data_IF_678899786490
#
_entry.id   IF_678899786490
#
_cell.length_a   1.000
_cell.length_b   1.000
_cell.length_c   1.000
_cell.angle_alpha   90.00
_cell.angle_beta   90.00
_cell.angle_gamma   90.00
#
_symmetry.space_group_name_H-M   'P 1'
#
loop_
_entity.id
_entity.type
_entity.pdbx_description
1 polymer ?
#
# COMPACT_ATOMS: atom_id res chain seq x y z
N UNK A 1 18.66 2.96 3.59
CA UNK A 1 17.70 3.16 2.64
C UNK A 1 16.68 3.95 2.60
N UNK A 2 15.97 4.44 1.56
CA UNK A 2 15.11 5.73 1.21
C UNK A 2 14.08 5.92 0.20
N UNK A 3 13.85 6.99 -0.30
CA UNK A 3 13.13 7.33 -1.61
C UNK A 3 14.35 7.18 -2.69
N UNK A 4 14.07 6.91 -3.73
CA UNK A 4 15.29 7.36 -5.03
C UNK A 4 15.78 8.81 -5.18
N UNK A 5 16.97 9.07 -5.70
CA UNK A 5 17.36 10.57 -5.74
C UNK A 5 16.31 11.06 -6.75
N UNK A 6 16.33 11.82 -6.48
CA UNK A 6 15.56 12.96 -7.47
C UNK A 6 16.63 13.31 -8.49
N UNK A 7 15.60 12.69 -9.55
CA UNK A 7 16.53 12.74 -11.09
C UNK A 7 16.24 13.94 -12.10
N UNK A 8 15.24 14.66 -11.59
CA UNK A 8 14.78 15.56 -12.66
C UNK A 8 13.12 15.45 -13.00
N UNK A 9 12.61 13.61 -12.86
CA UNK A 9 11.33 13.43 -13.49
C UNK A 9 10.94 13.21 -12.21
N UNK A 10 9.78 13.37 -12.02
CA UNK A 10 8.54 12.89 -11.23
C UNK A 10 7.34 12.29 -11.70
N UNK A 11 6.75 11.00 -11.03
CA UNK A 11 5.13 11.14 -11.63
C UNK A 11 4.40 12.03 -10.93
N UNK A 12 3.86 12.50 -11.54
CA UNK A 12 2.74 13.62 -11.51
C UNK A 12 1.50 13.19 -11.58
N UNK A 13 0.39 12.59 -11.08
CA UNK A 13 -0.86 12.02 -11.51
C UNK A 13 -2.02 13.65 -11.20
N UNK A 14 -2.03 14.06 -12.76
CA UNK A 14 -3.18 15.10 -12.81
C UNK A 14 -5.16 14.02 -12.51
N UNK A 15 -5.60 14.47 -11.60
CA UNK A 15 -7.49 14.25 -11.73
C UNK A 15 -8.39 15.13 -12.51
N UNK A 16 -8.74 14.87 -13.01
CA UNK A 16 -9.94 15.45 -13.92
C UNK A 16 -10.72 16.33 -12.16
N UNK A 17 -11.04 17.63 -12.62
CA UNK A 17 -11.66 18.95 -11.78
C UNK A 17 -12.75 18.31 -11.90
N UNK A 18 -13.44 18.19 -10.13
CA UNK A 18 -14.56 17.71 -9.69
C UNK A 18 -14.57 16.30 -9.61
N UNK A 19 -14.01 15.11 -10.14
CA UNK A 19 -13.97 13.75 -10.15
C UNK A 19 -13.91 13.31 -8.59
N UNK A 20 -15.29 13.00 -8.07
CA UNK A 20 -15.15 11.88 -6.68
C UNK A 20 -13.93 11.07 -6.32
N UNK A 21 -13.26 11.48 -5.41
CA UNK A 21 -12.15 10.20 -5.00
C UNK A 21 -12.97 9.48 -4.34
N UNK A 22 -11.90 7.98 -5.32
CA UNK A 22 -12.82 6.83 -4.54
C UNK A 22 -12.32 6.70 -3.00
N UNK A 23 -12.93 6.28 -2.32
CA UNK A 23 -12.68 5.46 -0.84
C UNK A 23 -13.20 4.41 -0.66
N UNK A 24 -12.59 3.38 -1.19
CA UNK A 24 -12.90 1.86 -1.20
C UNK A 24 -12.66 1.23 0.14
N UNK A 25 -13.23 -0.26 0.08
CA UNK A 25 -13.36 -0.82 1.93
C UNK A 25 -12.52 -1.71 1.02
N UNK A 26 -11.46 -1.82 1.55
CA UNK A 26 -10.10 -3.16 1.83
C UNK A 26 -11.17 -4.54 1.37
N UNK A 27 -10.63 -5.51 0.70
CA UNK A 27 -11.14 -6.41 0.41
C UNK A 27 -11.23 -7.37 1.29
N UNK A 28 -11.97 -8.65 1.71
CA UNK A 28 -12.32 -9.62 2.90
C UNK A 28 -10.90 -10.53 2.03
N UNK A 29 -10.11 -10.94 3.00
CA UNK A 29 -9.07 -11.36 3.03
C UNK A 29 -9.12 -12.67 4.27
N UNK A 30 -8.28 -14.34 3.82
CA UNK A 30 -8.14 -14.81 4.75
C UNK A 30 -7.19 -14.58 5.29
N UNK A 31 -6.87 -15.07 6.70
CA UNK A 31 -5.79 -15.26 7.49
C UNK A 31 -4.16 -15.38 7.24
N UNK A 32 -3.82 -16.08 6.18
CA UNK A 32 -2.80 -16.25 5.68
C UNK A 32 -2.37 -15.03 4.34
N UNK A 33 -3.75 -14.50 3.55
CA UNK A 33 -3.53 -13.70 3.18
C UNK A 33 -3.45 -11.85 3.67
N UNK A 34 -4.02 -12.36 5.02
CA UNK A 34 -3.74 -10.86 5.91
C UNK A 34 -2.57 -10.97 5.93
N UNK A 35 -1.79 -12.15 6.69
CA UNK A 35 -0.31 -12.15 7.24
C UNK A 35 0.41 -11.64 6.33
N UNK A 36 0.83 -12.06 4.78
CA UNK A 36 1.12 -11.40 4.04
C UNK A 36 0.89 -9.98 3.53
N UNK A 37 0.21 -10.08 3.32
CA UNK A 37 -0.14 -8.07 3.39
C UNK A 37 0.40 -7.55 3.98
N UNK A 38 0.35 -7.56 5.69
CA UNK A 38 0.87 -7.34 6.69
C UNK A 38 2.76 -7.02 6.11
N UNK A 39 3.47 -8.23 5.65
CA UNK A 39 4.53 -8.72 5.72
C UNK A 39 5.04 -7.41 4.51
N UNK A 40 4.36 -7.52 3.38
CA UNK A 40 4.58 -6.98 2.07
C UNK A 40 4.83 -5.41 2.81
N UNK A 41 3.52 -5.36 3.55
CA UNK A 41 3.51 -3.59 3.77
C UNK A 41 4.64 -2.96 4.55
N UNK A 42 5.17 -4.08 5.90
CA UNK A 42 5.82 -4.07 6.86
C UNK A 42 7.38 -3.33 5.91
N UNK A 43 7.93 -4.45 5.14
CA UNK A 43 8.73 -4.46 4.10
C UNK A 43 8.90 -3.03 3.32
N UNK A 44 7.13 -2.45 2.98
CA UNK A 44 7.40 -1.28 2.27
C UNK A 44 8.23 -0.05 3.68
N UNK A 45 7.62 0.30 4.22
CA UNK A 45 7.81 0.75 5.30
C UNK A 45 9.31 0.53 5.97
N UNK A 46 9.84 -0.11 6.32
CA UNK A 46 11.06 -0.19 6.50
C UNK A 46 12.29 0.10 5.38
N UNK A 47 11.60 0.11 4.25
CA UNK A 47 12.35 0.46 3.14
C UNK A 47 12.10 1.97 2.60
N UNK A 48 11.09 2.78 3.53
CA UNK A 48 10.93 4.25 3.51
C UNK A 48 10.03 4.39 1.91
N UNK A 49 9.52 3.25 1.50
CA UNK A 49 8.50 3.60 0.26
C UNK A 49 7.47 4.18 1.03
N UNK A 50 6.81 3.58 1.64
CA UNK A 50 5.37 3.81 2.41
C UNK A 50 5.42 4.71 3.81
N UNK A 51 4.44 4.99 4.17
CA UNK A 51 4.56 6.40 5.04
C UNK A 51 3.36 6.27 6.12
N UNK A 52 2.90 6.69 6.83
CA UNK A 52 1.26 7.36 7.90
C UNK A 52 0.42 8.48 7.63
N UNK A 53 -1.18 8.50 7.21
CA UNK A 53 -1.42 9.07 6.31
C UNK A 53 -2.89 9.21 6.51
N UNK A 54 -3.32 10.68 5.99
CA UNK A 54 -5.15 10.65 6.14
C UNK A 54 -5.38 11.09 4.81
N UNK A 55 -5.20 10.33 4.13
CA UNK A 55 -5.43 10.46 2.22
C UNK A 55 -6.81 9.99 2.32
N UNK A 56 -7.82 11.60 1.44
CA UNK A 56 -9.30 11.68 1.32
C UNK A 56 -9.14 10.51 0.08
N UNK A 57 -8.28 10.05 -0.62
CA UNK A 57 -8.26 9.17 -1.58
C UNK A 57 -7.69 7.70 -1.27
N UNK A 58 -8.45 6.60 -1.39
CA UNK A 58 -8.23 5.39 -0.97
C UNK A 58 -8.45 4.35 -2.13
N UNK A 59 -7.32 3.18 -2.14
CA UNK A 59 -7.83 1.91 -3.42
C UNK A 59 -7.43 0.77 -2.03
N UNK A 60 -8.27 0.06 -2.35
CA UNK A 60 -8.05 -1.48 -1.54
C UNK A 60 -6.49 -2.31 -2.45
N UNK A 61 -6.08 -3.39 -1.49
CA UNK A 61 -4.96 -4.20 -1.70
C UNK A 61 -5.87 -5.22 -2.32
N UNK A 62 -5.12 -5.92 -3.38
CA UNK A 62 -5.50 -7.49 -3.30
C UNK A 62 -3.89 -8.28 -3.32
N UNK A 63 -4.38 -9.87 -3.64
CA UNK A 63 -2.90 -9.98 -3.76
C UNK A 63 -3.00 -11.48 -4.97
N UNK A 64 -2.50 -11.36 -6.14
CA UNK A 64 -2.33 -12.04 -7.27
C UNK A 64 -1.08 -13.08 -6.62
N UNK A 65 -1.71 -14.44 -7.57
CA UNK A 65 -0.67 -15.55 -7.41
C UNK A 65 0.31 -15.11 -8.12
N UNK A 66 1.91 -15.40 -8.14
CA UNK A 66 3.14 -15.84 -9.19
C UNK A 66 3.15 -17.32 -9.35
N UNK A 67 4.01 -17.20 -10.25
CA UNK A 67 3.84 -18.78 -10.97
C UNK A 67 4.99 -19.37 -9.66
N UNK A 68 6.13 -18.35 -9.13
CA UNK A 68 6.98 -19.61 -8.08
C UNK A 68 6.28 -19.92 -6.86
N UNK A 69 4.62 -19.47 -6.58
CA UNK A 69 3.78 -20.12 -5.63
C UNK A 69 3.95 -19.11 -4.36
N UNK A 70 5.00 -18.07 -4.57
CA UNK A 70 4.87 -16.26 -3.85
C UNK A 70 3.59 -15.59 -4.39
N UNK A 71 2.95 -14.82 -3.67
CA UNK A 71 2.00 -13.65 -3.87
C UNK A 71 2.43 -12.15 -4.20
N UNK A 72 1.89 -11.46 -4.95
CA UNK A 72 2.44 -10.41 -5.52
C UNK A 72 1.10 -9.33 -4.93
N UNK A 73 1.54 -8.23 -3.71
CA UNK A 73 0.28 -7.24 -3.18
C UNK A 73 0.45 -6.56 -4.81
N UNK A 74 -1.21 -5.81 -4.78
CA UNK A 74 -1.32 -5.17 -5.82
C UNK A 74 -2.21 -4.09 -5.71
N UNK A 75 -1.96 -2.98 -5.77
CA UNK A 75 -3.34 -1.79 -5.57
C UNK A 75 -4.01 -1.71 -6.91
N UNK A 76 -5.68 -1.97 -6.34
CA UNK A 76 -6.37 -1.72 -7.43
C UNK A 76 -6.91 -0.25 -7.68
N UNK A 77 -6.15 0.39 -8.16
CA UNK A 77 -6.04 1.52 -9.02
C UNK A 77 -6.86 2.22 -10.17
N UNK A 78 -8.00 0.66 -10.32
CA UNK A 78 -8.91 0.79 -11.66
C UNK A 78 -9.72 2.32 -11.39
N UNK A 79 -10.49 2.48 -9.89
CA UNK A 79 -11.31 3.76 -9.99
C UNK A 79 -10.29 4.96 -9.59
N UNK A 80 -9.11 5.18 -9.36
CA UNK A 80 -8.27 6.64 -9.67
C UNK A 80 -7.82 6.54 -11.07
N UNK A 81 -7.84 5.43 -11.42
CA UNK A 81 -7.22 5.91 -13.10
C UNK A 81 -8.15 5.95 -14.15
N UNK A 82 -9.58 5.69 -13.85
CA UNK A 82 -10.76 6.47 -14.42
C UNK A 82 -10.87 8.11 -13.84
N UNK A 83 -10.05 8.41 -13.14
CA UNK A 83 -9.95 9.97 -12.88
C UNK A 83 -9.13 10.48 -12.88
N UNK A 84 -8.19 9.84 -13.40
CA UNK A 84 -6.99 10.63 -13.36
C UNK A 84 -6.64 11.06 -15.33
N UNK A 85 -6.57 11.94 -15.44
CA UNK A 85 -5.88 12.61 -16.82
C UNK A 85 -4.80 11.76 -17.78
N UNK A 86 -6.00 11.15 -18.98
CA UNK A 86 -4.67 10.35 -19.67
C UNK A 86 -3.82 11.19 -20.27
N UNK A 87 -2.72 11.27 -19.89
CA UNK A 87 -1.09 11.43 -20.56
C UNK A 87 -1.15 10.71 -21.92
N UNK A 88 -1.24 11.35 -23.03
CA UNK A 88 -1.26 10.15 -24.45
C UNK A 88 0.22 10.62 -24.74
N UNK A 89 1.01 9.62 -24.09
CA UNK A 89 2.66 9.80 -25.04
C UNK A 89 2.80 8.64 -26.21
N UNK A 90 3.05 8.68 -26.77
CA UNK A 90 3.27 8.27 -28.59
C UNK A 90 4.30 7.10 -27.74
N UNK A 91 3.71 5.93 -27.33
CA UNK A 91 4.91 4.51 -27.35
C UNK A 91 4.82 4.44 -29.10
N UNK A 92 5.63 4.08 -29.22
CA UNK A 92 6.43 4.04 -30.75
C UNK A 92 5.88 2.13 -31.17
N UNK A 93 5.78 1.91 -32.36
CA UNK A 93 5.38 0.46 -32.46
C UNK A 93 6.46 -0.46 -32.14
N UNK A 94 5.99 -1.65 -32.07
CA UNK A 94 7.13 -2.43 -32.40
C UNK A 94 8.27 -2.81 -33.14
N UNK A 95 7.20 -2.77 -34.55
CA UNK A 95 7.64 -2.67 -35.92
C UNK A 95 8.63 -1.42 -36.01
N UNK A 96 8.34 -0.18 -35.90
CA UNK A 96 9.06 0.73 -35.81
C UNK A 96 9.95 0.85 -35.10
N UNK A 97 10.34 0.40 -34.00
CA UNK A 97 11.26 0.22 -33.18
C UNK A 97 12.53 -1.10 -33.50
N UNK A 98 11.79 -1.68 -34.49
CA UNK A 98 12.82 -3.01 -35.22
C UNK A 98 13.50 -2.45 -36.32
N UNK A 99 12.19 -1.43 -37.14
CA UNK A 99 13.02 -1.04 -38.20
C UNK A 99 14.53 0.00 -37.61
N UNK A 100 14.07 0.42 -37.09
CA UNK A 100 15.45 1.08 -35.73
C UNK A 100 16.96 0.51 -35.65
N UNK A 101 16.35 -1.12 -35.72
CA UNK A 101 17.58 -1.61 -35.13
C UNK A 101 18.63 -2.41 -36.58
N UNK A 102 17.79 -1.92 -37.89
CA UNK A 102 18.36 -2.27 -38.99
C UNK A 102 19.44 -1.94 -39.57
N UNK A 103 20.43 -2.92 -39.63
CA UNK A 103 22.04 -3.04 -39.75
C UNK A 103 22.68 -3.15 -38.32
N UNK A 104 21.94 -3.11 -37.30
CA UNK A 104 23.05 -3.20 -35.98
C UNK A 104 23.46 -4.96 -36.33
N UNK A 105 24.41 -5.30 -35.90
CA UNK A 105 25.13 -6.66 -35.50
C UNK A 105 25.12 -7.14 -34.11
N UNK A 106 25.11 -6.36 -33.41
CA UNK A 106 25.19 -6.54 -31.81
C UNK A 106 23.97 -5.74 -30.72
N UNK A 107 23.57 -6.72 -30.35
CA UNK A 107 22.39 -5.75 -29.28
C UNK A 107 22.25 -6.50 -27.91
N UNK A 108 22.32 -5.09 -27.03
CA UNK A 108 22.50 -5.46 -25.34
C UNK A 108 21.19 -5.04 -25.17
N UNK A 109 20.67 -5.72 -24.42
CA UNK A 109 19.09 -5.76 -23.53
C UNK A 109 19.46 -5.47 -22.02
N UNK A 110 18.99 -4.24 -21.61
CA UNK A 110 19.48 -3.48 -20.36
C UNK A 110 17.61 -3.92 -19.53
N UNK A 111 17.42 -4.71 -18.46
CA UNK A 111 16.17 -4.22 -17.38
C UNK A 111 16.12 -3.74 -16.77
N UNK A 112 15.07 -2.40 -16.26
CA UNK A 112 15.24 -1.67 -15.21
C UNK A 112 14.37 -2.41 -14.08
N UNK A 113 15.19 -2.93 -13.02
CA UNK A 113 14.78 -3.96 -11.88
C UNK A 113 13.62 -2.95 -11.16
N UNK A 114 12.68 -3.09 -10.72
CA UNK A 114 11.20 -2.65 -10.59
C UNK A 114 11.80 -1.33 -10.83
N UNK A 115 11.65 -1.26 -12.18
CA UNK A 115 11.46 0.45 -12.88
C UNK A 115 10.31 1.55 -12.12
N UNK A 116 9.27 0.92 -12.06
CA UNK A 116 8.45 1.87 -11.31
C UNK A 116 8.46 2.61 -10.14
N UNK A 117 9.35 1.67 -9.19
CA UNK A 117 9.49 2.18 -7.63
C UNK A 117 10.92 2.97 -8.00
N UNK A 118 11.32 3.10 -8.85
CA UNK A 118 12.83 3.98 -9.17
C UNK A 118 12.26 5.52 -9.29
N UNK A 119 10.89 5.90 -9.50
CA UNK A 119 10.28 6.90 -9.83
C UNK A 119 9.89 7.61 -9.37
N UNK A 120 10.09 8.96 -7.96
CA UNK A 120 9.13 9.36 -7.34
C UNK A 120 7.85 10.14 -7.87
N UNK A 121 7.21 9.51 -6.95
CA UNK A 121 5.69 10.80 -6.71
C UNK A 121 6.06 12.06 -7.06
N UNK A 122 5.74 12.99 -7.04
CA UNK A 122 5.72 14.28 -7.47
C UNK A 122 5.10 14.77 -5.68
N UNK A 123 6.06 15.54 -5.48
CA UNK A 123 5.32 16.48 -4.33
C UNK A 123 4.17 16.78 -4.19
N UNK A 124 3.33 16.49 -3.22
CA UNK A 124 2.00 17.05 -2.96
C UNK A 124 0.88 15.83 -4.12
N UNK A 125 1.47 14.95 -4.49
CA UNK A 125 0.72 14.27 -5.07
C UNK A 125 0.60 12.67 -4.75
N UNK A 126 1.27 12.07 -3.78
CA UNK A 126 1.57 11.11 -2.57
C UNK A 126 0.17 10.61 -2.28
N UNK A 127 -0.81 11.40 -1.58
CA UNK A 127 -1.90 11.66 -0.88
C UNK A 127 -3.07 10.83 -2.04
N UNK A 128 -2.63 10.66 -3.43
CA UNK A 128 -3.78 10.30 -4.49
C UNK A 128 -3.40 8.87 -4.56
N UNK A 129 -1.98 8.28 -4.44
CA UNK A 129 -1.59 7.24 -4.33
C UNK A 129 -1.73 5.82 -2.44
N UNK A 130 -2.59 6.70 -2.33
CA UNK A 130 -2.75 5.95 -0.86
C UNK A 130 -3.61 4.70 -0.53
N UNK A 131 -3.47 3.53 -0.16
CA UNK A 131 -3.65 2.43 -0.27
C UNK A 131 -4.28 2.14 1.13
N UNK A 132 -5.47 0.81 1.52
CA UNK A 132 -6.13 0.60 2.40
C UNK A 132 -5.98 -0.85 2.81
N UNK A 133 -5.49 -1.23 3.81
CA UNK A 133 -5.18 -3.13 3.78
C UNK A 133 -6.14 -2.97 5.40
N UNK A 134 -6.29 -4.14 5.69
CA UNK A 134 -7.59 -4.47 6.64
C UNK A 134 -6.27 -4.08 8.02
N UNK A 135 -6.77 -3.52 8.77
CA UNK A 135 -6.41 -3.18 10.14
C UNK A 135 -6.05 -4.42 10.67
N UNK A 136 -5.19 -5.38 11.20
CA UNK A 136 -4.65 -6.34 11.47
C UNK A 136 -4.04 -5.65 13.25
N UNK A 137 -5.17 -6.05 13.95
CA UNK A 137 -4.10 -5.96 15.56
C UNK A 137 -3.51 -7.91 15.47
N UNK A 138 -1.85 -7.52 15.80
CA UNK A 138 -0.93 -8.06 15.91
C UNK A 138 -1.87 -9.11 17.26
N UNK A 139 -1.80 -10.80 17.04
CA UNK A 139 -2.43 -11.59 18.06
C UNK A 139 -4.00 -11.05 18.72
N UNK A 140 -4.86 -10.33 17.39
CA UNK A 140 -6.10 -10.05 17.63
C UNK A 140 -6.82 -11.29 18.87
N UNK A 141 -7.28 -12.38 17.78
CA UNK A 141 -7.15 -13.34 18.77
C UNK A 141 -6.91 -13.78 19.77
N UNK A 142 -5.71 -13.74 20.58
CA UNK A 142 -5.26 -13.88 21.85
C UNK A 142 -5.42 -12.87 22.57
N UNK A 143 -4.86 -11.45 21.79
CA UNK A 143 -5.49 -10.20 22.97
C UNK A 143 -7.15 -10.26 22.95
N UNK A 144 -8.14 -10.89 22.68
CA UNK A 144 -9.25 -10.92 22.61
C UNK A 144 -9.78 -12.17 23.49
N UNK A 145 -8.69 -13.17 23.17
CA UNK A 145 -9.12 -14.32 24.02
C UNK A 145 -9.90 -13.98 25.54
N UNK A 146 -9.63 -13.04 26.40
CA UNK A 146 -10.12 -13.28 27.75
C UNK A 146 -11.85 -12.77 27.58
N UNK A 147 -12.09 -11.96 26.66
CA UNK A 147 -13.13 -11.34 26.20
C UNK A 147 -14.47 -12.60 25.74
N UNK A 148 -13.71 -13.21 24.71
CA UNK A 148 -14.50 -14.28 24.18
C UNK A 148 -15.01 -15.00 24.88
N UNK A 149 -13.84 -15.32 25.49
CA UNK A 149 -14.29 -16.46 26.56
C UNK A 149 -15.70 -16.21 27.97
N UNK A 150 -15.79 -14.66 27.93
CA UNK A 150 -17.10 -13.85 28.50
C UNK A 150 -18.68 -14.52 27.76
N UNK A 151 -18.20 -14.90 26.40
CA UNK A 151 -19.23 -15.22 25.66
C UNK A 151 -19.59 -16.50 25.30
N UNK A 152 -18.78 -17.39 25.72
CA UNK A 152 -19.03 -19.08 26.04
C UNK A 152 -20.05 -19.30 26.13
N UNK A 153 -20.68 -20.35 25.68
CA UNK A 153 -22.29 -20.76 26.47
C UNK A 153 -21.48 -21.48 27.79
N UNK A 154 -22.36 -21.42 28.92
CA UNK A 154 -21.74 -21.96 30.28
C UNK A 154 -20.87 -21.09 30.96
N UNK A 155 -20.41 -20.11 30.45
CA UNK A 155 -19.74 -19.04 31.49
C UNK A 155 -20.29 -18.54 32.13
N UNK A 156 -20.23 -18.03 33.74
CA UNK A 156 -20.57 -16.83 34.40
C UNK A 156 -19.90 -15.47 33.76
N UNK A 157 -20.97 -14.51 33.42
CA UNK A 157 -20.14 -13.14 32.80
C UNK A 157 -19.18 -12.35 33.92
N UNK A 158 -17.70 -12.90 34.17
CA UNK A 158 -17.38 -12.06 35.13
C UNK A 158 -16.74 -11.34 34.70
N UNK A 159 -16.51 -9.62 34.76
CA UNK A 159 -16.01 -8.77 34.50
C UNK A 159 -14.51 -8.36 35.43
N UNK A 160 -13.31 -8.72 34.99
CA UNK A 160 -12.26 -8.57 36.13
C UNK A 160 -11.40 -7.95 34.90
N UNK A 161 -9.97 -7.92 35.87
CA UNK A 161 -8.73 -6.53 35.64
C UNK A 161 -8.59 -6.98 34.28
N UNK A 162 -8.40 -8.30 34.37
CA UNK A 162 -8.03 -8.73 33.13
C UNK A 162 -8.75 -8.88 31.68
N UNK A 163 -10.30 -8.88 31.93
CA UNK A 163 -11.20 -8.26 30.88
C UNK A 163 -11.09 -6.68 30.58
N UNK A 164 -11.15 -5.81 31.80
CA UNK A 164 -10.92 -4.36 31.12
C UNK A 164 -9.63 -4.27 30.76
N UNK A 165 -8.34 -4.59 31.22
CA UNK A 165 -7.11 -4.13 30.32
C UNK A 165 -7.09 -4.59 29.18
N UNK A 166 -7.90 -6.01 28.73
CA UNK A 166 -8.11 -6.17 27.80
C UNK A 166 -8.85 -5.32 26.29
N UNK A 167 -9.61 -4.76 27.31
CA UNK A 167 -10.76 -4.28 26.46
C UNK A 167 -10.33 -2.70 26.02
N UNK A 168 -9.54 -2.29 26.72
CA UNK A 168 -9.23 -1.16 27.07
C UNK A 168 -7.78 -0.91 25.83
N UNK A 169 -6.86 -1.78 25.63
CA UNK A 169 -6.05 -1.79 24.80
C UNK A 169 -6.51 -2.36 23.91
N UNK A 170 -7.85 -3.05 22.95
CA UNK A 170 -8.13 -3.49 22.27
C UNK A 170 -8.41 -1.95 21.39
N UNK A 171 -9.11 -1.16 22.58
CA UNK A 171 -9.84 0.27 22.03
C UNK A 171 -8.70 1.11 21.78
N UNK A 172 -7.45 1.08 22.33
CA UNK A 172 -6.56 1.78 21.90
C UNK A 172 -6.08 1.60 20.72
N UNK A 173 -5.60 0.21 20.18
CA UNK A 173 -5.57 -0.71 19.09
C UNK A 173 -6.37 0.12 18.13
N UNK A 174 -7.92 -0.26 17.78
CA UNK A 174 -8.69 -0.03 16.97
C UNK A 174 -9.23 1.55 16.97
N UNK A 175 -8.89 2.27 17.83
CA UNK A 175 -9.07 3.69 17.53
C UNK A 175 -7.98 4.67 17.46
N UNK A 176 -6.87 4.36 18.05
CA UNK A 176 -5.54 4.96 17.50
C UNK A 176 -4.77 4.45 16.38
N UNK A 177 -4.90 3.54 15.59
CA UNK A 177 -4.22 3.15 14.97
C UNK A 177 -3.66 4.20 13.73
N UNK A 178 -2.71 4.35 13.01
CA UNK A 178 -2.10 5.39 12.38
C UNK A 178 -3.32 5.01 11.13
N UNK A 179 -3.49 6.26 10.60
CA UNK A 179 -3.66 5.81 8.84
C UNK A 179 -2.16 5.86 8.16
N UNK A 180 -1.66 5.95 6.72
CA UNK A 180 -0.43 6.09 5.76
C UNK A 180 0.00 6.66 4.82
N UNK A 181 0.87 8.03 5.46
CA UNK A 181 1.36 9.42 4.75
C UNK A 181 2.99 9.93 5.36
N UNK A 182 3.42 10.48 4.58
CA UNK A 182 4.99 10.77 4.12
C UNK A 182 5.12 11.81 5.87
N UNK A 183 6.23 11.58 6.08
CA UNK A 183 7.25 12.50 7.08
C UNK A 183 7.13 13.33 7.16
N UNK A 184 7.57 14.01 8.40
CA UNK A 184 7.37 15.79 8.92
C UNK A 184 8.89 16.28 8.08
N UNK A 185 8.52 17.36 7.28
CA UNK A 185 9.42 17.98 6.80
C UNK A 185 10.37 18.71 7.43
N UNK A 186 9.49 19.02 9.01
CA UNK A 186 10.20 19.49 9.87
C UNK A 186 11.50 19.94 10.62
N UNK A 187 12.46 18.00 10.36
CA UNK A 187 12.90 18.29 11.40
C UNK A 187 14.43 17.61 9.48
N UNK A 188 15.43 18.13 10.02
CA UNK A 188 16.78 17.37 9.25
C UNK A 188 17.07 15.98 9.80
N UNK A 189 17.03 15.20 8.43
CA UNK A 189 17.82 14.06 8.35
C UNK A 189 19.25 13.73 8.21
N UNK A 190 20.10 13.56 9.19
CA UNK A 190 21.34 12.85 8.62
C UNK A 190 21.97 12.04 8.32
N UNK A 191 23.05 11.62 7.57
CA UNK A 191 22.99 10.86 6.26
C UNK A 191 23.48 8.78 7.21
#
# INVERSE_FOLDING_TARGET
MGLPYLRGIEHQIDLVSGASLPNRPAYRTNPQETKEIESQVQELLEKGWVRKSLSPCVVPVLLVPKKDGKWRMCYDNRAINNITVKYRHLIPRLDDMLDELHGAIIFSKVDLKSGYNQIRIKEGDEWKTAFKTKRFVPNFSTLASPLNELVKKNVEFIWGEQQEKTFLALKDKLTYAPLLALPDFSRTFDL
#
